data_IF_991512406717
#
_entry.id   IF_991512406717
#
_cell.length_a   1.000
_cell.length_b   1.000
_cell.length_c   1.000
_cell.angle_alpha   90.00
_cell.angle_beta   90.00
_cell.angle_gamma   90.00
#
_symmetry.space_group_name_H-M   'P 1'
#
loop_
_entity.id
_entity.type
_entity.pdbx_description
1 polymer ?
#
# COMPACT_ATOMS: atom_id res chain seq x y z
N UNK A 1 -11.10 -16.29 1.90
CA UNK A 1 -10.72 -14.57 2.60
C UNK A 1 -12.06 -14.15 3.14
N UNK A 2 -12.19 -13.11 3.95
CA UNK A 2 -13.03 -12.31 4.28
C UNK A 2 -12.95 -11.12 4.66
N UNK A 3 -13.08 -10.03 4.54
CA UNK A 3 -12.70 -8.82 4.82
C UNK A 3 -13.78 -8.29 5.60
N UNK A 4 -14.10 -7.25 6.35
CA UNK A 4 -14.44 -6.49 7.16
C UNK A 4 -13.92 -5.03 7.26
N UNK A 5 -14.51 -3.95 6.42
CA UNK A 5 -14.45 -2.78 7.39
C UNK A 5 -15.37 -1.84 7.71
N UNK A 6 -15.09 -0.99 8.20
CA UNK A 6 -16.23 -0.53 9.11
C UNK A 6 -15.50 1.28 9.47
N UNK A 7 -16.56 2.47 9.50
CA UNK A 7 -16.28 3.50 9.91
C UNK A 7 -15.54 3.74 11.06
N UNK A 8 -14.68 3.63 11.69
CA UNK A 8 -14.61 4.00 13.25
C UNK A 8 -14.80 5.64 14.08
N UNK A 9 -14.92 6.45 12.87
CA UNK A 9 -15.37 8.07 12.85
C UNK A 9 -15.28 8.34 11.40
N UNK A 10 -15.36 9.41 11.34
CA UNK A 10 -15.10 10.62 9.61
C UNK A 10 -14.36 10.59 9.10
N UNK A 11 -12.98 9.93 9.76
CA UNK A 11 -11.66 10.19 9.08
C UNK A 11 -10.83 8.61 9.48
N UNK A 12 -11.47 7.51 10.43
CA UNK A 12 -10.84 6.68 10.58
C UNK A 12 -11.32 5.79 9.79
N UNK A 13 -11.07 4.41 9.26
CA UNK A 13 -11.67 3.32 9.11
C UNK A 13 -10.61 2.29 9.60
N UNK A 14 -11.42 0.83 10.13
CA UNK A 14 -11.38 0.19 11.05
C UNK A 14 -11.14 -1.30 9.60
N UNK A 15 -10.55 -1.97 10.07
CA UNK A 15 -10.38 -2.70 9.02
C UNK A 15 -9.79 -4.50 9.70
N UNK A 16 -10.28 -5.02 9.18
CA UNK A 16 -9.90 -6.46 9.91
C UNK A 16 -10.40 -7.57 8.39
N UNK A 17 -9.60 -8.88 8.34
CA UNK A 17 -9.35 -9.65 7.76
C UNK A 17 -9.08 -11.14 8.49
N UNK A 18 -10.40 -11.92 8.06
CA UNK A 18 -10.10 -13.38 8.13
C UNK A 18 -9.63 -14.31 7.15
N UNK A 19 -8.38 -15.05 6.59
CA UNK A 19 -7.96 -15.61 5.93
C UNK A 19 -7.88 -16.98 6.41
N UNK A 20 -8.50 -18.02 5.22
CA UNK A 20 -8.39 -19.65 5.30
C UNK A 20 -7.71 -20.11 3.91
N UNK A 21 -6.90 -20.05 4.19
CA UNK A 21 -5.95 -21.36 3.25
C UNK A 21 -5.29 -22.13 3.94
N UNK A 22 -5.70 -23.87 3.65
CA UNK A 22 -5.58 -24.38 4.09
C UNK A 22 -4.55 -25.15 3.38
N UNK A 23 -3.65 -24.89 2.56
CA UNK A 23 -2.63 -25.10 1.65
C UNK A 23 -1.44 -24.85 2.74
N UNK A 24 -1.40 -23.71 2.98
CA UNK A 24 -0.07 -23.14 3.96
C UNK A 24 -0.85 -22.65 5.61
N UNK A 25 -2.33 -22.74 6.20
CA UNK A 25 -2.39 -22.68 7.31
C UNK A 25 -3.00 -24.12 7.38
N UNK A 26 -2.71 -24.07 8.81
CA UNK A 26 -3.43 -25.06 9.40
C UNK A 26 -4.99 -24.90 10.62
N UNK A 27 -5.73 -23.63 10.15
CA UNK A 27 -6.90 -23.04 10.46
C UNK A 27 -6.71 -21.68 10.41
N UNK A 28 -8.01 -21.30 9.84
CA UNK A 28 -8.16 -19.77 9.42
C UNK A 28 -7.36 -18.67 10.34
N UNK A 29 -6.86 -17.61 10.17
CA UNK A 29 -6.33 -16.85 10.45
C UNK A 29 -6.85 -15.37 10.67
N UNK A 30 -7.07 -15.09 11.67
CA UNK A 30 -7.75 -13.58 11.74
C UNK A 30 -6.87 -12.44 11.75
N UNK A 31 -6.79 -11.66 11.24
CA UNK A 31 -6.19 -10.20 11.79
C UNK A 31 -6.54 -9.61 13.17
N UNK A 32 -5.23 -8.70 13.40
CA UNK A 32 -5.54 -7.59 14.51
C UNK A 32 -6.28 -6.60 13.70
N UNK A 33 -7.32 -6.04 14.48
CA UNK A 33 -7.96 -4.90 13.64
C UNK A 33 -7.06 -3.59 13.59
N UNK A 34 -7.38 -3.22 12.01
CA UNK A 34 -5.99 -2.03 11.89
C UNK A 34 -7.07 -0.83 11.84
N UNK A 35 -6.33 0.48 12.34
CA UNK A 35 -7.08 1.50 11.91
C UNK A 35 -6.18 2.69 11.31
N UNK A 36 -7.09 2.89 10.24
CA UNK A 36 -6.46 3.12 8.85
C UNK A 36 -6.90 4.85 8.89
N UNK A 37 -6.34 5.94 8.93
CA UNK A 37 -6.49 7.06 8.54
C UNK A 37 -6.47 7.76 7.33
N UNK A 38 -7.09 8.33 6.83
CA UNK A 38 -7.72 9.12 5.30
C UNK A 38 -6.13 9.88 5.61
N UNK A 39 -5.55 9.82 4.10
CA UNK A 39 -4.73 10.46 3.68
C UNK A 39 -4.63 11.68 3.84
N UNK A 40 -3.70 12.57 4.20
CA UNK A 40 -3.47 14.08 4.14
C UNK A 40 -4.25 14.74 2.93
N UNK A 41 -4.90 15.89 2.82
CA UNK A 41 -5.56 16.41 1.73
C UNK A 41 -4.18 16.65 0.07
N UNK A 42 -3.13 16.82 0.35
CA UNK A 42 -1.75 17.25 -0.38
C UNK A 42 -1.22 15.95 -0.18
N UNK A 43 -1.89 14.77 0.18
CA UNK A 43 -0.89 13.67 -0.23
C UNK A 43 -0.69 13.05 -1.93
N UNK A 44 -0.14 12.64 -2.20
CA UNK A 44 0.19 12.67 -3.61
C UNK A 44 0.75 10.56 -3.22
N UNK A 45 -0.45 10.19 -4.03
CA UNK A 45 -0.44 8.93 -4.00
C UNK A 45 0.25 8.61 -5.68
N UNK A 46 0.92 7.86 -5.34
CA UNK A 46 2.55 7.90 -6.65
C UNK A 46 1.81 6.14 -6.91
N UNK A 47 2.11 5.97 -8.11
CA UNK A 47 2.02 4.44 -8.66
C UNK A 47 3.12 3.86 -8.33
N UNK A 48 2.70 2.38 -7.36
CA UNK A 48 3.66 1.89 -7.46
C UNK A 48 4.80 0.53 -8.58
N UNK A 49 5.96 1.50 -9.48
CA UNK A 49 6.67 1.03 -10.26
C UNK A 49 7.22 -0.24 -9.70
N UNK A 50 6.54 -1.64 -9.78
CA UNK A 50 7.95 -2.43 -10.09
C UNK A 50 8.93 -2.63 -11.13
N UNK A 51 10.10 -1.82 -10.54
CA UNK A 51 11.28 -1.84 -11.39
C UNK A 51 12.66 -2.61 -10.72
N UNK A 52 12.92 -3.09 -11.47
CA UNK A 52 14.76 -3.86 -11.62
C UNK A 52 15.21 -2.31 -11.39
N UNK A 53 16.44 -3.05 -10.69
CA UNK A 53 17.67 -1.75 -10.35
C UNK A 53 18.12 -1.51 -11.84
N UNK A 54 18.19 -1.74 -12.98
CA UNK A 54 18.11 -1.22 -14.44
C UNK A 54 17.36 0.00 -14.22
N UNK A 55 15.86 -0.64 -14.56
CA UNK A 55 15.08 0.50 -14.77
C UNK A 55 14.95 1.48 -13.92
N UNK A 56 15.51 1.57 -12.91
CA UNK A 56 15.53 2.28 -11.83
C UNK A 56 16.87 3.44 -11.73
N UNK A 57 17.95 2.77 -12.76
CA UNK A 57 18.44 3.42 -13.02
C UNK A 57 18.64 4.66 -14.17
N UNK A 58 18.27 3.91 -15.10
CA UNK A 58 16.99 4.37 -16.38
C UNK A 58 16.30 5.86 -15.82
N UNK A 59 15.50 5.71 -15.12
CA UNK A 59 14.73 6.87 -14.59
C UNK A 59 15.54 7.84 -13.70
N UNK A 60 16.27 7.14 -13.02
CA UNK A 60 17.38 8.49 -12.09
C UNK A 60 18.37 9.18 -12.87
N UNK A 61 18.94 8.37 -14.12
CA UNK A 61 19.79 9.51 -15.09
C UNK A 61 19.18 10.09 -15.90
N UNK A 62 17.65 9.98 -16.36
CA UNK A 62 17.09 10.84 -16.74
C UNK A 62 16.28 12.06 -16.15
N UNK A 63 16.19 11.91 -14.83
CA UNK A 63 15.78 12.58 -13.70
C UNK A 63 17.10 13.69 -13.10
N UNK A 64 18.09 12.98 -13.04
CA UNK A 64 19.43 13.99 -13.24
C UNK A 64 19.35 15.11 -14.56
N UNK A 65 19.28 14.33 -15.79
CA UNK A 65 19.59 15.31 -16.59
C UNK A 65 18.50 16.60 -17.28
N UNK A 66 17.36 16.40 -16.28
CA UNK A 66 16.00 17.29 -16.36
C UNK A 66 16.64 18.13 -15.29
N UNK A 67 17.22 18.04 -14.50
CA UNK A 67 17.50 18.91 -13.23
C UNK A 67 18.28 19.69 -13.73
N UNK A 68 19.78 19.27 -14.43
CA UNK A 68 20.65 20.07 -14.93
C UNK A 68 20.33 20.72 -16.31
N UNK A 69 19.29 20.42 -16.78
CA UNK A 69 18.59 21.72 -17.75
C UNK A 69 17.75 22.73 -17.35
N UNK A 70 17.32 22.50 -16.21
CA UNK A 70 16.33 23.52 -15.75
C UNK A 70 17.51 24.72 -15.01
#
# INVERSE_FOLDING_TARGET
MVERWGLADGDTLEYQATVDDPKVLTRPWTTPKYLIKRAAPDAVIHEALCLDPEDLGVIKAAAKEKEEKK
#
